data_IF_568087446835
#
_entry.id   IF_568087446835
#
_cell.length_a   1.000
_cell.length_b   1.000
_cell.length_c   1.000
_cell.angle_alpha   90.00
_cell.angle_beta   90.00
_cell.angle_gamma   90.00
#
_symmetry.space_group_name_H-M   'P 1'
#
loop_
_entity.id
_entity.type
_entity.pdbx_description
1 polymer ?
#
# COMPACT_ATOMS: atom_id res chain seq x y z
N UNK A 1 -0.27 24.41 -2.15
CA UNK A 1 -0.90 22.91 -2.59
C UNK A 1 0.17 22.06 -3.14
N UNK A 2 -0.27 20.66 -2.74
CA UNK A 2 0.47 19.72 -3.26
C UNK A 2 -0.67 18.58 -3.75
N UNK A 3 -0.51 17.27 -4.74
CA UNK A 3 -1.47 16.54 -5.52
C UNK A 3 -0.68 15.33 -4.55
N UNK A 4 -1.67 14.04 -4.79
CA UNK A 4 -1.37 12.71 -4.79
C UNK A 4 -2.31 12.80 -6.20
N UNK A 5 -1.44 11.87 -6.99
CA UNK A 5 -1.92 11.14 -8.63
C UNK A 5 -1.09 10.34 -9.29
N UNK A 6 -1.94 9.46 -10.18
CA UNK A 6 -1.20 8.63 -11.11
C UNK A 6 -0.89 9.64 -12.26
N UNK A 7 -1.71 10.32 -12.49
CA UNK A 7 -1.56 11.70 -13.72
C UNK A 7 -0.70 13.06 -13.73
N UNK A 8 0.38 12.62 -13.64
CA UNK A 8 1.09 13.91 -13.88
C UNK A 8 0.75 15.36 -14.36
N UNK A 9 0.35 14.92 -15.90
CA UNK A 9 0.13 16.18 -16.35
C UNK A 9 -1.07 16.64 -16.26
N UNK A 10 -2.24 16.20 -15.64
CA UNK A 10 -3.19 17.25 -15.14
C UNK A 10 -3.14 17.40 -13.20
N UNK A 11 -1.94 17.20 -12.97
CA UNK A 11 -1.59 17.60 -11.73
C UNK A 11 -1.00 18.72 -12.11
N UNK A 12 0.08 19.54 -13.20
CA UNK A 12 0.87 20.13 -13.92
C UNK A 12 -0.22 21.49 -14.13
N UNK A 13 -1.26 20.62 -15.44
CA UNK A 13 -2.52 21.56 -15.75
C UNK A 13 -3.27 22.19 -14.90
N UNK A 14 -3.38 21.93 -13.87
CA UNK A 14 -4.00 22.04 -12.24
C UNK A 14 -2.98 23.20 -11.60
N UNK A 15 -1.99 23.33 -12.30
CA UNK A 15 -0.54 24.73 -11.57
C UNK A 15 -0.31 24.23 -10.14
N UNK A 16 -0.16 22.12 -10.15
CA UNK A 16 0.71 21.93 -8.84
C UNK A 16 2.21 21.91 -9.08
N UNK A 17 3.20 22.29 -9.01
CA UNK A 17 4.43 22.08 -9.20
C UNK A 17 4.80 20.95 -8.67
N UNK A 18 5.94 20.29 -9.17
CA UNK A 18 6.57 18.76 -9.94
C UNK A 18 7.07 18.14 -8.38
N UNK A 19 8.18 19.19 -7.84
CA UNK A 19 8.56 18.95 -6.78
C UNK A 19 7.16 18.46 -5.52
N UNK A 20 6.14 18.96 -5.90
CA UNK A 20 5.00 18.54 -4.89
C UNK A 20 3.86 18.09 -5.25
N UNK A 21 4.07 16.91 -6.36
CA UNK A 21 3.03 16.05 -6.57
C UNK A 21 3.92 14.90 -6.50
N UNK A 22 3.36 13.82 -5.37
CA UNK A 22 3.84 12.48 -5.02
C UNK A 22 2.41 11.46 -5.39
N UNK A 23 3.63 10.82 -6.57
CA UNK A 23 3.28 9.97 -7.30
C UNK A 23 2.49 8.47 -6.92
N UNK A 24 1.59 7.86 -7.54
CA UNK A 24 1.99 6.06 -7.14
C UNK A 24 1.14 5.79 -8.39
N UNK A 25 0.51 4.47 -8.29
CA UNK A 25 0.64 3.79 -9.55
C UNK A 25 -0.91 3.10 -9.89
N UNK A 26 -1.22 2.71 -11.14
CA UNK A 26 -2.67 2.58 -11.56
C UNK A 26 -2.72 1.00 -11.18
N UNK A 27 -1.85 -0.14 -10.64
CA UNK A 27 -2.38 -1.28 -10.09
C UNK A 27 -2.68 -0.99 -8.83
N UNK A 28 -2.50 0.24 -8.12
CA UNK A 28 -2.98 0.30 -6.98
C UNK A 28 -4.32 0.73 -6.66
N UNK A 29 -5.37 0.23 -6.47
CA UNK A 29 -6.78 0.02 -6.49
C UNK A 29 -7.00 1.19 -5.42
N UNK A 30 -8.01 2.13 -5.39
CA UNK A 30 -8.21 2.96 -4.64
C UNK A 30 -8.74 2.29 -3.16
N UNK A 31 -9.44 1.48 -2.59
CA UNK A 31 -9.35 0.71 -1.66
C UNK A 31 -8.34 0.03 -1.00
N UNK A 32 -7.09 -0.12 -1.48
CA UNK A 32 -5.84 -0.61 -1.13
C UNK A 32 -5.09 0.46 -1.38
N UNK A 33 -5.15 1.97 -1.57
CA UNK A 33 -4.18 2.86 -1.47
C UNK A 33 -3.74 3.37 -0.21
N UNK A 34 -4.15 3.10 1.14
CA UNK A 34 -3.80 3.59 2.23
C UNK A 34 -2.00 4.04 2.41
N UNK A 35 -1.58 2.34 2.11
CA UNK A 35 0.08 2.30 1.94
C UNK A 35 0.70 2.89 1.18
N UNK A 36 0.23 3.59 -0.08
CA UNK A 36 1.06 4.76 -1.11
C UNK A 36 0.69 5.60 -0.46
N UNK A 37 1.38 7.11 -1.78
CA UNK A 37 1.47 8.54 -0.86
C UNK A 37 -0.32 8.28 -0.72
N UNK A 38 -1.08 7.91 -1.17
CA UNK A 38 -2.40 8.52 -0.83
C UNK A 38 -3.19 8.62 0.70
N UNK A 39 -2.24 7.66 1.24
CA UNK A 39 -2.40 7.77 3.06
C UNK A 39 -0.93 8.25 3.64
N UNK A 40 0.16 7.62 2.87
CA UNK A 40 1.21 8.10 3.78
C UNK A 40 1.73 9.61 3.59
N UNK A 41 0.93 10.04 2.78
CA UNK A 41 1.38 11.69 2.76
C UNK A 41 0.73 12.57 4.00
N UNK A 42 -0.51 12.40 4.39
CA UNK A 42 -1.39 13.06 4.72
C UNK A 42 -1.34 12.27 6.99
N UNK A 43 -0.93 11.09 6.62
CA UNK A 43 -0.49 10.47 7.80
C UNK A 43 0.66 10.99 8.56
N UNK A 44 1.61 11.13 7.25
CA UNK A 44 3.30 11.46 7.97
C UNK A 44 3.41 12.90 8.22
N UNK A 45 2.15 13.93 7.83
CA UNK A 45 2.19 15.51 8.02
C UNK A 45 1.71 15.21 9.72
N UNK A 46 0.49 14.77 9.75
CA UNK A 46 -0.44 15.07 10.85
C UNK A 46 0.75 14.07 12.11
N UNK A 47 1.15 12.72 11.45
CA UNK A 47 1.83 11.66 12.85
C UNK A 47 3.64 11.44 12.81
N UNK A 48 4.17 12.31 11.98
CA UNK A 48 5.56 12.10 11.79
C UNK A 48 5.37 10.94 10.92
N UNK A 49 7.08 10.66 10.45
CA UNK A 49 7.23 10.07 9.38
C UNK A 49 7.30 8.38 9.81
N UNK A 50 8.20 8.72 11.04
CA UNK A 50 8.92 7.27 11.77
C UNK A 50 7.32 6.55 12.22
N UNK A 51 6.36 7.76 12.37
CA UNK A 51 4.97 6.54 13.06
C UNK A 51 4.66 6.14 11.90
N UNK A 52 3.89 6.36 10.67
CA UNK A 52 3.99 5.82 9.49
C UNK A 52 5.06 5.04 8.43
N UNK A 53 5.71 5.27 8.81
CA UNK A 53 7.33 4.12 8.73
C UNK A 53 6.88 2.49 9.75
N UNK A 54 6.51 2.94 10.60
CA UNK A 54 6.19 1.84 11.76
C UNK A 54 4.59 0.80 11.28
N UNK A 55 3.81 1.94 11.21
CA UNK A 55 2.68 0.99 10.59
C UNK A 55 2.96 0.46 8.98
N UNK A 56 3.44 0.63 7.82
CA UNK A 56 4.30 0.44 6.98
C UNK A 56 4.82 -1.30 7.21
N UNK A 57 5.56 -1.49 8.31
CA UNK A 57 6.86 -2.28 8.45
C UNK A 57 5.39 -3.62 9.50
N UNK A 58 4.48 -2.90 10.00
CA UNK A 58 3.91 -3.98 10.13
C UNK A 58 2.28 -4.36 9.41
N UNK A 59 2.20 -3.45 8.66
CA UNK A 59 1.64 -4.11 7.44
C UNK A 59 1.94 -5.17 6.46
N UNK A 60 3.26 -4.95 6.28
CA UNK A 60 3.71 -5.97 5.41
C UNK A 60 3.92 -7.10 6.22
N UNK A 61 4.37 -7.14 7.74
CA UNK A 61 4.68 -8.17 8.15
C UNK A 61 3.46 -9.08 8.17
N UNK A 62 2.06 -8.62 8.65
CA UNK A 62 1.11 -8.98 8.76
C UNK A 62 0.43 -10.02 7.49
N UNK A 63 0.87 -8.99 6.16
CA UNK A 63 0.69 -10.05 4.90
C UNK A 63 1.40 -11.12 4.53
N UNK A 64 2.69 -10.81 5.35
CA UNK A 64 3.37 -12.14 4.88
C UNK A 64 3.27 -13.17 5.66
N UNK A 65 2.26 -13.26 7.02
CA UNK A 65 2.25 -13.80 7.74
C UNK A 65 0.47 -14.96 7.44
N UNK A 66 -0.13 -13.63 6.93
CA UNK A 66 -1.58 -14.23 6.19
C UNK A 66 -0.57 -15.05 4.95
N UNK A 67 -0.27 -14.80 4.06
CA UNK A 67 0.44 -15.52 3.04
C UNK A 67 1.06 -17.16 3.28
N UNK A 68 1.89 -17.17 4.91
CA UNK A 68 1.91 -17.87 5.18
C UNK A 68 0.98 -18.94 5.52
N UNK A 69 0.24 -18.61 6.77
CA UNK A 69 -0.94 -19.34 6.69
C UNK A 69 -1.79 -19.86 5.98
N UNK A 70 -1.86 -19.18 4.81
CA UNK A 70 -2.98 -19.41 3.70
C UNK A 70 -2.05 -20.75 2.95
N UNK A 71 -0.85 -20.61 2.59
CA UNK A 71 0.14 -21.63 2.48
C UNK A 71 -0.54 -23.23 3.18
N UNK A 72 0.19 -22.68 4.07
CA UNK A 72 -0.16 -23.98 5.22
C UNK A 72 -1.33 -24.80 5.46
N UNK A 73 -2.68 -24.06 5.34
CA UNK A 73 -3.87 -24.76 5.21
C UNK A 73 -3.51 -25.14 3.83
N UNK A 74 -3.26 -24.89 2.72
CA UNK A 74 -3.27 -25.20 1.40
C UNK A 74 -2.94 -26.80 1.21
N UNK A 75 -1.41 -26.95 1.99
CA UNK A 75 -1.18 -28.08 1.82
C UNK A 75 -1.44 -29.12 2.95
N UNK A 76 -1.98 -28.64 4.11
CA UNK A 76 -2.59 -29.28 4.81
C UNK A 76 -3.60 -30.21 4.09
N UNK A 77 -4.73 -29.43 3.39
CA UNK A 77 -5.78 -29.94 2.52
C UNK A 77 -5.65 -30.81 1.60
N UNK A 78 -4.16 -30.45 0.54
CA UNK A 78 -3.82 -31.28 -0.89
C UNK A 78 -3.04 -32.95 0.47
N UNK A 79 -2.68 -32.46 1.22
CA UNK A 79 -1.75 -33.92 2.19
C UNK A 79 -3.44 -34.58 2.66
N UNK A 80 -4.55 -34.18 3.05
CA UNK A 80 -5.73 -34.85 3.65
C UNK A 80 -6.54 -35.64 2.28
N UNK A 81 -6.65 -34.99 0.92
CA UNK A 81 -6.79 -35.69 -0.24
C UNK A 81 -6.18 -36.91 -0.74
N UNK A 82 -4.87 -36.22 -0.52
CA UNK A 82 -3.60 -37.60 -1.13
C UNK A 82 -3.86 -38.92 -0.47
N UNK A 83 -4.60 -38.64 1.15
CA UNK A 83 -4.80 -40.13 1.81
C UNK A 83 -6.06 -40.91 1.86
N UNK A 84 -6.81 -40.02 1.15
CA UNK A 84 -8.43 -40.16 1.03
C UNK A 84 -8.66 -40.86 -0.56
#
# INVERSE_FOLDING_TARGET
MCAVSTNLELTTKFGISEDRVFGFWDWVGGRFSVTSAVGVLPLAIHYGFDVVEEFLRQQQQQQQQQQQQQQQQQYQYLSLRLHL
#
